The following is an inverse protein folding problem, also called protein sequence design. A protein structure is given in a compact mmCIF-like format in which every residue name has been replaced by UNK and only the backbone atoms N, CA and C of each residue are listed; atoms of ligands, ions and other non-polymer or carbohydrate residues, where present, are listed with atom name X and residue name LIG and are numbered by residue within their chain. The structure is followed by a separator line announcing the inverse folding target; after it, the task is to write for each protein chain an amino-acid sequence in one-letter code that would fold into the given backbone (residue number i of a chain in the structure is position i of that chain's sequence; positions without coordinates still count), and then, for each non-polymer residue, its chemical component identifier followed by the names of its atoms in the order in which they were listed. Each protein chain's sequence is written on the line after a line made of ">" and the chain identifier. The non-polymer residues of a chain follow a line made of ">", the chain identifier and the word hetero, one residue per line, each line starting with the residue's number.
data_IF_388416552380
#
_entry.id   IF_388416552380
#
_cell.length_a   1.000
_cell.length_b   1.000
_cell.length_c   1.000
_cell.angle_alpha   90.00
_cell.angle_beta   90.00
_cell.angle_gamma   90.00
#
_symmetry.space_group_name_H-M   'P 1'
#
loop_
_entity.id
_entity.type
_entity.pdbx_description
1 polymer ?
#
# COMPACT_ATOMS: atom_id res chain seq x y z
N UNK A 1 -30.81 -25.82 -25.74
CA UNK A 1 -30.61 -24.64 -24.32
C UNK A 1 -30.19 -25.43 -23.19
N UNK A 2 -28.62 -25.91 -23.31
CA UNK A 2 -28.19 -27.13 -22.18
C UNK A 2 -27.45 -26.73 -21.28
N UNK A 3 -27.94 -25.85 -20.52
CA UNK A 3 -27.00 -25.61 -18.88
C UNK A 3 -26.75 -26.37 -18.63
N UNK A 4 -25.51 -27.23 -18.47
CA UNK A 4 -24.72 -28.00 -18.32
C UNK A 4 -24.23 -27.59 -16.90
N UNK A 5 -24.98 -27.80 -15.21
CA UNK A 5 -24.52 -28.40 -14.24
C UNK A 5 -23.27 -29.15 -13.98
N UNK A 6 -22.07 -28.46 -14.39
CA UNK A 6 -20.91 -28.77 -13.82
C UNK A 6 -20.50 -28.25 -12.41
N UNK A 7 -20.93 -29.46 -11.45
CA UNK A 7 -20.93 -28.97 -9.90
C UNK A 7 -19.51 -28.60 -10.02
N UNK A 8 -18.78 -27.47 -10.22
CA UNK A 8 -17.63 -27.11 -10.10
C UNK A 8 -17.45 -27.34 -8.33
N UNK A 9 -16.55 -28.73 -8.26
CA UNK A 9 -15.59 -29.32 -7.27
C UNK A 9 -15.00 -28.10 -6.50
N UNK A 10 -15.57 -27.18 -6.29
CA UNK A 10 -14.99 -26.10 -5.23
C UNK A 10 -13.91 -26.47 -4.15
N UNK A 11 -13.51 -27.68 -3.72
CA UNK A 11 -12.84 -28.00 -3.53
C UNK A 11 -11.26 -28.11 -3.91
N UNK A 12 -11.30 -28.81 -5.27
CA UNK A 12 -10.36 -28.40 -6.41
C UNK A 12 -9.91 -27.34 -7.27
N UNK A 13 -11.46 -26.48 -6.72
CA UNK A 13 -11.11 -25.15 -7.44
C UNK A 13 -9.43 -24.14 -6.34
N UNK A 14 -10.46 -24.50 -4.75
CA UNK A 14 -9.72 -23.84 -3.87
C UNK A 14 -7.64 -24.45 -3.63
N UNK A 15 -7.99 -25.48 -3.77
CA UNK A 15 -6.72 -26.72 -4.34
C UNK A 15 -6.10 -26.16 -5.43
N UNK A 16 -6.03 -25.75 -6.47
CA UNK A 16 -5.66 -25.07 -7.49
C UNK A 16 -5.15 -24.08 -6.93
N UNK A 17 -5.86 -22.96 -6.53
CA UNK A 17 -5.95 -21.43 -6.30
C UNK A 17 -4.62 -21.86 -5.31
N UNK A 18 -4.37 -22.52 -3.97
CA UNK A 18 -3.73 -22.76 -3.09
C UNK A 18 -2.23 -23.17 -4.02
N UNK A 19 -1.96 -24.19 -4.81
CA UNK A 19 -1.18 -24.48 -5.04
C UNK A 19 -0.46 -23.50 -6.49
N UNK A 20 -1.94 -22.62 -6.60
CA UNK A 20 -0.97 -21.66 -7.88
C UNK A 20 -0.56 -20.34 -7.01
N UNK A 21 -0.96 -20.08 -5.89
CA UNK A 21 -0.70 -19.26 -5.10
C UNK A 21 1.02 -19.22 -4.60
N UNK A 22 1.02 -20.44 -3.80
CA UNK A 22 2.61 -20.90 -3.74
C UNK A 22 3.15 -21.10 -4.40
N UNK A 23 2.98 -21.36 -5.96
CA UNK A 23 4.22 -21.30 -6.92
C UNK A 23 4.42 -20.05 -7.29
N UNK A 24 3.37 -19.12 -7.21
CA UNK A 24 3.78 -17.68 -7.49
C UNK A 24 4.31 -17.29 -6.11
N UNK A 25 4.76 -17.18 -5.04
CA UNK A 25 4.98 -17.16 -3.84
C UNK A 25 6.39 -17.63 -3.78
N UNK A 26 6.48 -18.46 -4.40
CA UNK A 26 8.19 -19.39 -4.81
C UNK A 26 8.73 -18.88 -6.01
N UNK A 27 8.03 -18.42 -6.67
CA UNK A 27 8.53 -17.13 -7.66
C UNK A 27 9.27 -16.28 -7.78
N UNK A 28 7.98 -15.54 -6.71
CA UNK A 28 8.59 -14.20 -6.20
C UNK A 28 10.28 -14.05 -5.04
N UNK A 29 9.82 -15.09 -4.30
CA UNK A 29 11.15 -15.88 -3.86
C UNK A 29 11.97 -16.04 -3.89
N UNK A 30 11.90 -16.51 -5.70
CA UNK A 30 13.09 -16.63 -6.61
C UNK A 30 13.85 -15.49 -7.30
N UNK A 31 13.35 -14.48 -7.30
CA UNK A 31 12.95 -13.07 -7.73
C UNK A 31 13.81 -12.15 -6.54
N UNK A 32 12.90 -12.69 -5.39
CA UNK A 32 13.31 -11.84 -4.03
C UNK A 32 15.05 -11.74 -3.63
N UNK A 33 15.56 -12.70 -4.39
CA UNK A 33 17.13 -12.62 -4.22
C UNK A 33 17.52 -10.98 -5.22
N UNK A 34 17.25 -10.56 -4.57
CA UNK A 34 17.65 -8.41 -4.98
C UNK A 34 18.49 -8.43 -5.51
N UNK A 35 18.80 -8.36 -7.10
CA UNK A 35 19.49 -7.79 -7.64
C UNK A 35 19.96 -6.37 -7.26
N UNK A 36 18.88 -5.90 -7.32
CA UNK A 36 19.05 -4.38 -6.65
C UNK A 36 20.08 -4.55 -5.50
N UNK A 37 20.04 -5.39 -4.71
CA UNK A 37 20.79 -4.86 -3.29
C UNK A 37 22.14 -5.27 -3.61
N UNK A 38 22.73 -5.44 -5.10
CA UNK A 38 24.07 -5.87 -5.15
C UNK A 38 24.48 -5.07 -6.00
N UNK A 39 23.71 -4.12 -7.17
CA UNK A 39 24.56 -2.94 -8.04
C UNK A 39 24.53 -1.63 -6.90
N UNK A 40 23.12 -1.44 -5.97
CA UNK A 40 22.99 -0.09 -4.92
C UNK A 40 24.00 -0.26 -3.67
N UNK A 41 24.84 -1.28 -4.07
CA UNK A 41 26.01 -1.63 -2.76
C UNK A 41 27.08 -1.59 -3.41
N UNK A 42 27.41 -1.25 -4.94
CA UNK A 42 28.44 -0.98 -5.27
C UNK A 42 28.96 0.60 -4.48
N UNK A 43 30.46 0.66 -4.32
CA UNK A 43 31.52 1.69 -3.62
C UNK A 43 31.46 2.16 -5.46
N UNK A 44 31.55 3.94 -5.00
CA UNK A 44 32.77 4.86 -6.21
C UNK A 44 33.47 4.37 -6.37
N UNK A 45 34.49 3.39 -5.46
CA UNK A 45 35.70 3.18 -6.24
C UNK A 45 35.41 1.77 -7.37
N UNK A 46 34.59 1.00 -7.05
CA UNK A 46 34.16 -0.04 -7.77
C UNK A 46 33.56 0.05 -8.93
N UNK A 47 32.46 1.28 -9.03
CA UNK A 47 31.95 2.23 -10.50
C UNK A 47 33.14 2.99 -11.09
N UNK A 48 34.52 3.16 -10.12
CA UNK A 48 35.04 3.71 -10.87
C UNK A 48 36.06 3.02 -12.12
N UNK A 49 36.17 1.60 -11.14
CA UNK A 49 36.58 0.36 -11.96
C UNK A 49 36.13 -0.29 -12.84
N UNK A 50 34.79 -0.15 -13.18
CA UNK A 50 33.73 -0.41 -14.02
C UNK A 50 34.07 0.10 -14.73
N UNK A 51 34.24 1.62 -14.83
CA UNK A 51 34.75 2.30 -16.68
C UNK A 51 36.16 2.20 -16.67
N UNK A 52 37.07 1.58 -16.29
CA UNK A 52 38.44 1.23 -16.20
C UNK A 52 38.19 -0.15 -17.37
N UNK A 53 37.22 -0.61 -16.39
CA UNK A 53 37.61 -2.01 -16.95
C UNK A 53 36.69 -2.36 -18.76
N UNK A 54 35.62 -1.41 -18.99
CA UNK A 54 35.46 -0.57 -20.10
C UNK A 54 35.59 -0.13 -21.21
N UNK A 55 37.05 0.91 -20.46
CA UNK A 55 37.85 1.79 -20.89
C UNK A 55 38.74 0.54 -21.51
N UNK A 56 39.31 -0.54 -20.62
CA UNK A 56 40.62 -1.65 -21.19
C UNK A 56 40.02 -3.01 -22.31
N UNK A 57 38.43 -2.74 -22.20
CA UNK A 57 38.02 -4.01 -22.87
C UNK A 57 37.74 -2.97 -24.42
N UNK A 58 37.55 -1.72 -24.15
CA UNK A 58 37.04 -1.05 -25.35
C UNK A 58 38.70 -0.89 -26.26
N UNK A 59 39.93 -0.95 -25.60
CA UNK A 59 41.44 -0.99 -25.76
C UNK A 59 41.94 -2.03 -26.50
N UNK A 60 41.25 -3.46 -26.09
CA UNK A 60 41.60 -4.80 -26.32
C UNK A 60 41.07 -5.18 -27.81
N UNK A 61 39.40 -4.61 -27.47
CA UNK A 61 38.66 -4.71 -28.78
C UNK A 61 39.61 -4.06 -30.45
N UNK A 62 40.22 -2.84 -30.08
CA UNK A 62 40.63 -2.28 -30.97
C UNK A 62 41.92 -2.74 -31.53
N UNK A 63 42.49 -2.96 -30.07
CA UNK A 63 44.15 -4.06 -30.30
C UNK A 63 44.01 -5.44 -31.65
N UNK A 64 42.98 -5.96 -31.71
CA UNK A 64 42.99 -6.91 -32.09
C UNK A 64 41.97 -7.03 -33.11
N UNK A 65 41.87 -5.85 -33.65
CA UNK A 65 40.83 -5.61 -35.20
C UNK A 65 41.01 -6.27 -36.21
N UNK A 66 42.67 -7.12 -36.47
CA UNK A 66 42.46 -7.65 -37.61
C UNK A 66 42.86 -9.03 -37.46
N UNK A 67 42.34 -9.41 -35.72
CA UNK A 67 42.25 -10.49 -35.88
C UNK A 67 40.32 -11.04 -36.01
N UNK A 68 40.35 -11.56 -36.82
CA UNK A 68 38.34 -11.87 -37.53
C UNK A 68 37.80 -12.50 -36.24
N UNK A 69 38.56 -13.65 -35.75
CA UNK A 69 37.89 -14.62 -34.56
C UNK A 69 38.03 -13.74 -33.46
N UNK A 70 39.17 -13.81 -33.11
CA UNK A 70 39.56 -12.82 -31.59
C UNK A 70 38.55 -11.91 -31.62
N UNK A 71 38.40 -10.80 -32.44
CA UNK A 71 38.16 -9.64 -32.38
C UNK A 71 36.33 -9.84 -32.31
N UNK A 72 35.91 -11.10 -33.01
CA UNK A 72 34.30 -10.89 -32.79
C UNK A 72 34.12 -11.71 -31.28
N UNK A 73 34.70 -12.25 -30.64
CA UNK A 73 34.51 -12.99 -29.39
C UNK A 73 34.78 -11.85 -28.37
N UNK A 74 35.67 -10.59 -28.70
CA UNK A 74 35.73 -9.85 -28.16
C UNK A 74 35.02 -8.44 -28.45
N UNK A 75 34.49 -8.33 -29.49
CA UNK A 75 33.46 -7.53 -29.31
C UNK A 75 32.08 -7.72 -28.25
N UNK A 76 31.71 -9.19 -28.08
CA UNK A 76 30.60 -9.77 -27.36
C UNK A 76 30.97 -9.42 -26.19
N UNK A 77 32.03 -9.44 -25.64
CA UNK A 77 32.36 -9.42 -24.35
C UNK A 77 32.48 -7.69 -24.05
N UNK A 78 33.16 -7.15 -24.90
CA UNK A 78 32.74 -5.56 -24.76
C UNK A 78 31.29 -5.06 -24.47
N UNK A 79 30.24 -5.63 -25.66
CA UNK A 79 29.45 -5.27 -25.57
C UNK A 79 28.54 -5.86 -24.59
N UNK A 80 28.94 -6.63 -23.74
CA UNK A 80 28.36 -7.44 -22.34
C UNK A 80 29.17 -6.64 -21.28
N UNK A 81 29.82 -5.83 -21.47
CA UNK A 81 30.72 -5.25 -19.76
C UNK A 81 30.01 -3.56 -20.41
N UNK A 82 29.80 -3.57 -21.51
CA UNK A 82 29.71 -1.73 -22.05
C UNK A 82 27.54 -1.78 -21.70
N UNK A 83 26.95 -2.75 -22.41
CA UNK A 83 25.51 -2.98 -21.75
C UNK A 83 25.38 -3.00 -19.90
N UNK A 84 26.21 -3.45 -19.45
CA UNK A 84 26.18 -3.55 -17.73
C UNK A 84 26.18 -2.71 -17.35
N UNK A 85 27.19 -1.56 -18.21
CA UNK A 85 28.07 -0.34 -17.24
C UNK A 85 26.81 0.59 -17.67
N UNK A 86 26.03 0.70 -18.59
CA UNK A 86 24.81 1.61 -19.25
C UNK A 86 23.83 0.99 -17.81
N UNK A 87 23.35 -0.09 -17.60
CA UNK A 87 22.61 -0.50 -16.87
C UNK A 87 22.43 -0.36 -15.38
N UNK A 88 23.93 -0.06 -15.10
CA UNK A 88 23.46 0.39 -13.62
C UNK A 88 23.95 1.90 -13.70
N UNK A 89 24.02 2.67 -14.44
CA UNK A 89 24.08 4.08 -14.48
C UNK A 89 22.54 4.31 -14.38
N UNK A 90 21.49 3.57 -15.64
CA UNK A 90 19.75 3.89 -15.46
C UNK A 90 19.31 3.41 -14.16
N UNK A 91 19.72 2.45 -12.84
CA UNK A 91 18.97 2.47 -12.27
C UNK A 91 19.48 3.54 -11.00
N UNK A 92 20.62 3.69 -11.28
CA UNK A 92 20.59 5.35 -10.17
C UNK A 92 19.81 6.64 -10.23
N UNK A 93 19.08 6.63 -11.60
CA UNK A 93 18.25 7.79 -12.08
C UNK A 93 17.20 7.17 -11.87
N UNK A 94 16.18 5.91 -12.13
CA UNK A 94 15.38 5.29 -11.72
C UNK A 94 15.45 5.31 -10.36
N UNK A 95 16.30 4.98 -9.22
CA UNK A 95 16.25 5.17 -8.03
C UNK A 95 15.92 7.15 -7.37
N UNK A 96 16.48 7.52 -7.99
CA UNK A 96 16.85 9.23 -7.88
C UNK A 96 15.06 9.66 -8.05
N UNK A 97 14.69 8.89 -9.33
CA UNK A 97 12.97 9.47 -9.57
C UNK A 97 12.10 8.95 -8.51
N UNK A 98 12.09 7.77 -7.92
CA UNK A 98 11.68 7.28 -7.03
C UNK A 98 11.65 7.60 -5.43
N UNK A 99 12.61 8.30 -4.91
CA UNK A 99 12.99 8.56 -4.04
C UNK A 99 12.26 10.09 -3.81
N UNK A 100 12.55 10.80 -5.33
CA UNK A 100 11.60 11.79 -4.90
C UNK A 100 9.62 11.63 -5.36
N UNK A 101 9.85 10.85 -6.02
CA UNK A 101 8.07 10.48 -6.02
C UNK A 101 7.46 10.48 -4.32
N UNK A 102 8.57 9.33 -3.88
CA UNK A 102 8.10 8.94 -2.53
C UNK A 102 7.79 10.26 -1.66
N UNK A 103 9.18 11.41 -1.59
CA UNK A 103 9.06 11.94 -1.01
C UNK A 103 8.16 13.46 -1.30
N UNK A 104 7.78 13.39 -2.66
CA UNK A 104 5.90 14.16 -2.75
C UNK A 104 5.38 13.60 -1.88
N UNK A 105 4.83 12.22 -2.05
CA UNK A 105 3.85 11.40 -1.39
C UNK A 105 3.76 11.65 0.17
N UNK A 106 4.26 11.09 0.15
CA UNK A 106 4.81 11.69 1.95
C UNK A 106 4.50 13.06 2.59
N UNK A 107 4.99 14.45 1.40
CA UNK A 107 4.98 15.60 1.90
C UNK A 107 3.01 15.81 1.63
N UNK A 108 2.57 15.41 0.11
CA UNK A 108 1.46 15.15 0.37
C UNK A 108 0.33 14.63 1.38
N UNK A 109 0.82 13.47 1.90
CA UNK A 109 0.13 12.90 3.76
C UNK A 109 0.18 13.58 4.71
N UNK A 110 1.71 14.56 5.08
CA UNK A 110 1.95 15.33 6.42
C UNK A 110 0.94 16.79 5.65
N UNK A 111 0.56 17.25 4.40
CA UNK A 111 -0.15 18.17 4.46
C UNK A 111 -1.81 17.82 4.75
N UNK A 112 -1.84 16.62 4.15
CA UNK A 112 -2.80 16.43 4.47
C UNK A 112 -3.81 16.09 5.92
N UNK A 113 -2.39 15.47 6.82
CA UNK A 113 -2.66 15.68 7.98
C UNK A 113 -2.78 16.62 9.28
N UNK A 114 -1.70 17.35 8.31
CA UNK A 114 -1.91 18.93 9.20
C UNK A 114 -3.25 19.52 9.03
N UNK A 115 -3.79 19.94 7.80
CA UNK A 115 -5.28 20.17 7.38
C UNK A 115 -6.33 19.09 8.80
N UNK A 116 -6.10 18.25 8.65
CA UNK A 116 -7.05 17.49 9.09
C UNK A 116 -7.35 17.82 11.06
N UNK A 117 -5.82 18.19 11.13
CA UNK A 117 -5.62 18.18 12.46
C UNK A 117 -6.11 19.64 12.91
N UNK A 118 -6.03 20.49 12.20
CA UNK A 118 -6.30 21.77 12.17
C UNK A 118 -7.63 22.13 12.00
N UNK A 119 -8.51 21.54 11.25
CA UNK A 119 -9.89 21.39 10.85
C UNK A 119 -10.87 20.73 12.25
N UNK A 120 -10.20 19.76 13.19
CA UNK A 120 -10.36 18.92 13.86
C UNK A 120 -10.37 19.94 15.44
N UNK A 121 -9.76 20.77 15.20
CA UNK A 121 -9.46 21.91 16.89
C UNK A 121 -10.84 23.43 16.51
N UNK A 122 -11.68 22.46 15.71
CA UNK A 122 -12.90 23.57 15.21
C UNK A 122 -13.50 23.26 15.70
N UNK A 123 -14.18 22.12 16.65
CA UNK A 123 -15.39 21.69 17.42
C UNK A 123 -14.99 21.67 19.17
N UNK A 124 -14.39 22.70 19.38
CA UNK A 124 -14.21 22.90 20.82
C UNK A 124 -14.89 23.91 20.91
N UNK A 125 -15.51 24.79 20.05
CA UNK A 125 -16.01 26.56 20.22
C UNK A 125 -17.70 26.55 20.29
N UNK A 126 -18.19 25.18 20.53
CA UNK A 126 -19.80 25.31 21.06
C UNK A 126 -20.03 24.66 22.41
N UNK A 127 -19.28 24.89 23.11
CA UNK A 127 -19.09 24.33 24.67
C UNK A 127 -18.72 26.01 25.48
N UNK A 128 -18.25 26.66 24.91
CA UNK A 128 -18.30 28.12 26.45
C UNK A 128 -19.66 28.47 25.34
N UNK A 129 -20.75 28.36 25.55
CA UNK A 129 -22.14 29.29 25.85
C UNK A 129 -22.05 29.82 27.59
N UNK A 130 -22.04 31.12 27.30
CA UNK A 130 -21.90 32.38 28.43
C UNK A 130 -23.13 31.58 29.17
N UNK A 131 -22.92 31.02 30.68
CA UNK A 131 -23.84 31.01 31.06
C UNK A 131 -24.46 32.57 31.73
N UNK A 132 -25.41 32.62 31.18
CA UNK A 132 -26.90 34.06 31.80
C UNK A 132 -26.85 33.79 33.25
N UNK A 133 -26.54 34.83 33.74
CA UNK A 133 -26.40 34.51 35.51
C UNK A 133 -28.05 35.50 35.52
N UNK A 134 -28.38 33.97 36.45
CA UNK A 134 -29.63 34.64 37.05
C UNK A 134 -29.50 34.01 38.18
N UNK A 135 -29.61 35.27 39.19
CA UNK A 135 -30.03 34.98 40.75
C UNK A 135 -31.08 35.16 40.82
N UNK A 136 -31.85 33.89 40.95
CA UNK A 136 -33.20 33.97 42.00
C UNK A 136 -33.54 32.25 41.92
N UNK A 137 -33.19 31.48 43.04
CA UNK A 137 -33.81 30.69 44.01
C UNK A 137 -34.74 29.85 43.17
N UNK A 138 -34.54 28.70 42.86
CA UNK A 138 -35.30 27.72 43.94
C UNK A 138 -34.74 26.45 43.78
N UNK A 139 -34.61 25.47 45.07
CA UNK A 139 -34.28 24.16 44.78
C UNK A 139 -35.32 23.02 45.15
N UNK A 140 -35.26 21.79 43.43
CA UNK A 140 -35.52 21.33 43.33
C UNK A 140 -34.45 19.69 43.33
N UNK A 141 -34.47 19.15 44.21
CA UNK A 141 -33.69 17.81 43.89
C UNK A 141 -33.95 17.13 43.26
N UNK A 142 -34.40 16.46 41.54
CA UNK A 142 -34.78 15.57 41.14
C UNK A 142 -34.41 13.96 41.36
N UNK A 143 -33.80 13.97 42.65
CA UNK A 143 -32.64 12.71 43.36
C UNK A 143 -34.06 12.28 43.83
N UNK A 144 -35.38 11.59 43.83
CA UNK A 144 -36.41 10.68 44.41
C UNK A 144 -36.52 9.37 43.62
N UNK A 145 -36.12 8.39 44.14
CA UNK A 145 -36.36 6.78 43.01
C UNK A 145 -37.94 6.67 43.73
N UNK A 146 -38.88 7.61 43.96
CA UNK A 146 -39.82 6.82 45.15
C UNK A 146 -41.67 7.34 43.94
N UNK A 147 -41.37 6.58 42.64
CA UNK A 147 -43.08 6.42 41.79
C UNK A 147 -43.33 4.50 41.96
N UNK A 148 -43.78 4.32 43.00
CA UNK A 148 -44.40 2.73 42.22
C UNK A 148 -45.39 2.84 41.12
N UNK A 149 -44.64 1.88 40.25
CA UNK A 149 -45.56 2.34 38.92
C UNK A 149 -46.39 1.33 39.17
N UNK A 150 -48.07 1.89 38.82
CA UNK A 150 -48.97 1.33 38.42
C UNK A 150 -49.24 0.33 37.31
N UNK A 151 -49.45 -0.66 37.46
CA UNK A 151 -49.96 -1.10 36.26
C UNK A 151 -50.65 -1.52 35.52
N UNK A 152 -51.83 -1.00 36.16
CA UNK A 152 -53.14 -1.54 35.78
C UNK A 152 -53.91 -0.67 35.17
N UNK A 153 -53.65 0.63 34.47
CA UNK A 153 -53.61 1.62 33.57
C UNK A 153 -53.31 0.90 32.07
N UNK A 154 -52.07 0.12 31.97
CA UNK A 154 -51.81 -0.37 30.90
C UNK A 154 -53.15 -1.95 30.28
N UNK A 155 -53.81 -2.52 31.13
CA UNK A 155 -54.50 -3.68 30.77
C UNK A 155 -55.07 -3.45 30.27
N UNK A 156 -56.10 -1.78 30.00
CA UNK A 156 -57.55 -1.77 29.51
C UNK A 156 -57.75 -1.49 27.98
N UNK A 157 -57.08 -1.67 27.33
CA UNK A 157 -57.84 -1.46 25.89
C UNK A 157 -56.88 -2.70 24.97
N UNK A 158 -57.33 -3.51 25.08
CA UNK A 158 -57.30 -4.60 24.28
C UNK A 158 -59.29 -5.13 23.78
N UNK A 159 -59.91 -4.31 23.07
CA UNK A 159 -60.95 -5.03 22.66
C UNK A 159 -60.37 -4.66 20.88
N UNK A 160 -59.72 -5.92 20.70
CA UNK A 160 -59.91 -7.00 18.95
C UNK A 160 -60.97 -6.89 18.66
N UNK A 161 -61.79 -5.63 17.38
CA UNK A 161 -62.62 -5.72 16.59
C UNK A 161 -62.33 -7.15 16.01
N UNK A 162 -63.52 -8.31 16.11
CA UNK A 162 -63.35 -9.58 15.40
C UNK A 162 -64.05 -9.38 13.59
N UNK A 163 -63.01 -8.34 12.88
CA UNK A 163 -64.05 -8.82 11.36
C UNK A 163 -63.69 -10.41 10.85
N UNK A 164 -65.05 -11.55 10.79
CA UNK A 164 -64.91 -12.77 10.16
C UNK A 164 -64.89 -11.76 8.81
N UNK A 165 -63.72 -12.67 7.88
CA UNK A 165 -64.17 -12.66 6.36
C UNK A 165 -64.07 -14.06 6.08
N UNK A 166 -65.60 -13.77 5.26
CA UNK A 166 -66.27 -15.05 4.53
C UNK A 166 -66.54 -16.13 5.27
#
# INVERSE_FOLDING_TARGET
>A
MNFFNSKRDFKKDIEYIQTLSAKIEKNLSKYSISEDDKIGKLTLEELQDINKIVGLANFMLLKYEDKKETHSILQQFVSIITESAQSIECIDDDLSELILSAEDSINKVKNIHSKISEKSDLEKSYLDEPIPDTTKTSSINLTNFTRLVNPSEYQQNSQGNATQVI
#
